data_IF_248896505307
#
_entry.id   IF_248896505307
#
_cell.length_a   1.000
_cell.length_b   1.000
_cell.length_c   1.000
_cell.angle_alpha   90.00
_cell.angle_beta   90.00
_cell.angle_gamma   90.00
#
_symmetry.space_group_name_H-M   'P 1'
#
loop_
_entity.id
_entity.type
_entity.pdbx_description
1 polymer ?
#
# COMPACT_ATOMS: atom_id res chain seq x y z
N UNK A 1 8.70 -11.54 -6.57
CA UNK A 1 8.71 -10.32 -5.85
C UNK A 1 7.71 -10.86 -4.38
N UNK A 2 7.83 -10.04 -3.02
CA UNK A 2 6.59 -10.20 -2.68
C UNK A 2 5.81 -8.83 -2.25
N UNK A 3 4.80 -8.31 -1.68
CA UNK A 3 3.91 -6.82 -1.63
C UNK A 3 3.24 -7.22 -0.65
N UNK A 4 3.00 -6.59 0.32
CA UNK A 4 1.86 -6.31 1.49
C UNK A 4 0.96 -5.14 1.00
N UNK A 5 -0.01 -5.73 0.83
CA UNK A 5 -1.46 -4.99 0.87
C UNK A 5 -2.33 -4.45 2.71
N UNK A 6 -2.66 -3.24 2.60
CA UNK A 6 -3.09 -3.29 3.76
C UNK A 6 -4.74 -2.70 2.88
N UNK A 7 -5.42 -3.42 3.80
CA UNK A 7 -6.58 -3.65 3.33
C UNK A 7 -7.42 -2.62 4.26
N UNK A 8 -8.08 -1.21 3.89
CA UNK A 8 -9.11 -0.35 4.75
C UNK A 8 -10.13 -0.83 4.58
N UNK A 9 -10.98 -1.66 4.51
CA UNK A 9 -12.39 -2.01 4.26
C UNK A 9 -12.71 -2.12 5.92
N UNK A 10 -13.80 -1.22 5.89
CA UNK A 10 -14.80 -1.12 7.16
C UNK A 10 -15.74 -2.10 7.09
N UNK A 11 -16.31 -2.93 6.14
CA UNK A 11 -16.99 -4.04 5.84
C UNK A 11 -16.18 -5.47 6.18
N UNK A 12 -16.94 -6.48 6.62
CA UNK A 12 -15.84 -8.02 6.77
C UNK A 12 -15.81 -8.29 5.00
N UNK A 13 -14.78 -9.22 5.41
CA UNK A 13 -14.05 -9.81 3.74
C UNK A 13 -14.96 -9.90 2.86
N UNK A 14 -16.22 -11.15 3.53
CA UNK A 14 -17.20 -11.63 2.62
C UNK A 14 -17.96 -10.38 1.69
N UNK A 15 -18.64 -9.54 2.60
CA UNK A 15 -19.16 -8.25 2.37
C UNK A 15 -18.43 -6.80 1.45
N UNK A 16 -17.39 -7.34 1.29
CA UNK A 16 -16.46 -5.88 1.10
C UNK A 16 -15.76 -5.99 -0.69
N UNK A 17 -16.38 -5.05 -1.40
CA UNK A 17 -15.72 -4.68 -2.41
C UNK A 17 -14.36 -4.07 -2.31
N UNK A 18 -13.62 -3.56 -1.96
CA UNK A 18 -12.39 -2.87 -1.21
C UNK A 18 -11.19 -4.43 -1.27
N UNK A 19 -12.01 -5.65 -0.53
CA UNK A 19 -11.13 -6.84 -0.68
C UNK A 19 -11.28 -7.88 -1.27
N UNK A 20 -12.79 -7.94 -1.91
CA UNK A 20 -12.72 -8.56 -3.43
C UNK A 20 -11.47 -7.81 -4.56
N UNK A 21 -11.59 -6.40 -4.73
CA UNK A 21 -10.53 -5.91 -5.26
C UNK A 21 -8.92 -6.77 -4.89
N UNK A 22 -9.00 -6.58 -3.64
CA UNK A 22 -7.68 -7.18 -3.03
C UNK A 22 -7.34 -8.28 -3.63
N UNK A 23 -8.05 -9.35 -3.45
CA UNK A 23 -8.40 -10.83 -4.06
C UNK A 23 -8.14 -11.04 -5.51
N UNK A 24 -8.52 -9.82 -6.33
CA UNK A 24 -8.01 -9.56 -7.52
C UNK A 24 -6.85 -9.61 -8.34
N UNK A 25 -6.38 -8.59 -7.32
CA UNK A 25 -4.82 -8.08 -7.42
C UNK A 25 -4.02 -9.26 -7.09
N UNK A 26 -4.20 -10.04 -5.59
CA UNK A 26 -3.56 -10.83 -5.54
C UNK A 26 -2.92 -12.05 -6.34
N UNK A 27 -4.35 -12.42 -7.17
CA UNK A 27 -4.58 -13.54 -7.73
C UNK A 27 -3.59 -12.92 -9.27
N UNK A 28 -3.50 -11.95 -9.49
CA UNK A 28 -2.99 -11.38 -10.54
C UNK A 28 -1.39 -11.38 -10.23
N UNK A 29 -0.79 -10.79 -8.87
CA UNK A 29 0.39 -11.17 -8.66
C UNK A 29 1.07 -12.84 -8.74
N UNK A 30 -0.15 -13.54 -8.43
CA UNK A 30 0.46 -14.70 -8.05
C UNK A 30 0.64 -15.43 -9.63
N UNK A 31 0.18 -14.81 -10.73
CA UNK A 31 0.41 -15.21 -12.31
C UNK A 31 1.24 -14.61 -12.71
N UNK A 32 1.33 -13.55 -12.09
CA UNK A 32 2.86 -13.00 -12.17
C UNK A 32 4.17 -13.61 -11.86
N UNK A 33 4.22 -14.53 -10.79
CA UNK A 33 5.21 -15.22 -10.39
C UNK A 33 5.69 -14.77 -8.87
N UNK A 34 4.33 -13.74 -8.08
CA UNK A 34 4.86 -12.75 -6.85
C UNK A 34 4.26 -13.15 -6.02
N UNK A 35 4.26 -13.02 -4.77
CA UNK A 35 3.59 -13.03 -3.37
C UNK A 35 2.85 -11.89 -2.82
N UNK A 36 2.10 -12.19 -2.44
CA UNK A 36 1.47 -11.39 -1.19
C UNK A 36 0.30 -11.59 -0.09
N UNK A 37 0.76 -10.70 0.71
CA UNK A 37 -0.42 -11.20 2.21
C UNK A 37 -1.42 -9.88 2.28
N UNK A 38 -2.31 -10.08 2.54
CA UNK A 38 -3.50 -9.30 2.31
C UNK A 38 -3.83 -9.17 3.88
N UNK A 39 -3.60 -7.70 4.63
CA UNK A 39 -3.43 -7.44 5.86
C UNK A 39 -4.99 -6.53 5.97
N UNK A 40 -6.01 -7.14 6.68
CA UNK A 40 -7.36 -6.80 6.65
C UNK A 40 -7.59 -6.29 7.97
N UNK A 41 -7.39 -5.10 7.67
CA UNK A 41 -7.05 -3.98 9.16
C UNK A 41 -8.41 -3.79 10.25
N UNK A 42 -9.45 -3.97 9.94
CA UNK A 42 -10.68 -4.65 10.48
C UNK A 42 -10.93 -5.77 11.63
N UNK A 43 -9.50 -6.90 11.37
CA UNK A 43 -9.45 -8.10 11.54
C UNK A 43 -8.41 -8.26 12.52
N UNK A 44 -7.60 -7.28 13.15
CA UNK A 44 -6.37 -7.03 14.17
C UNK A 44 -6.65 -6.11 14.98
N UNK A 45 -6.12 -6.32 15.93
CA UNK A 45 -6.04 -5.41 17.00
C UNK A 45 -5.07 -4.61 17.36
N UNK A 46 -4.70 -3.22 17.50
CA UNK A 46 -4.28 -2.15 17.24
C UNK A 46 -5.06 -0.67 17.69
N UNK A 47 -3.80 0.04 18.45
CA UNK A 47 -3.49 1.38 19.01
C UNK A 47 -3.82 2.06 17.91
N UNK A 48 -4.24 3.45 17.32
CA UNK A 48 -4.28 4.32 16.47
C UNK A 48 -3.47 5.28 17.41
N UNK A 49 -2.20 6.03 16.35
CA UNK A 49 -1.50 7.29 16.68
C UNK A 49 -0.28 6.78 16.34
N UNK A 50 0.78 7.95 16.46
CA UNK A 50 2.22 7.77 15.93
C UNK A 50 3.28 6.69 16.76
N UNK A 51 2.42 6.28 17.51
CA UNK A 51 3.78 5.71 19.16
C UNK A 51 4.27 4.47 18.57
N UNK A 52 5.20 3.70 19.30
CA UNK A 52 5.80 2.32 18.95
C UNK A 52 4.67 1.85 19.86
N UNK A 53 3.62 1.80 19.36
CA UNK A 53 2.24 0.56 20.34
C UNK A 53 2.94 -1.02 20.19
N UNK A 54 2.69 -1.85 21.20
CA UNK A 54 2.81 -2.85 21.24
C UNK A 54 2.12 -3.93 21.40
N UNK A 55 1.32 -3.73 19.66
CA UNK A 55 0.25 -4.32 19.30
C UNK A 55 0.16 -5.28 18.19
N UNK A 56 -0.63 -5.97 17.66
CA UNK A 56 -0.58 -7.00 16.39
C UNK A 56 -0.31 -5.88 15.25
N UNK A 57 0.10 -4.62 14.85
CA UNK A 57 -0.06 -3.78 13.64
C UNK A 57 1.90 -3.60 13.74
N UNK A 58 2.13 -3.54 14.92
CA UNK A 58 3.66 -3.40 14.82
C UNK A 58 4.65 -4.16 14.18
N UNK A 59 4.06 -5.93 14.68
CA UNK A 59 4.93 -6.85 13.97
C UNK A 59 4.75 -7.41 12.39
N UNK A 60 3.70 -6.72 12.23
CA UNK A 60 3.49 -6.68 10.85
C UNK A 60 4.08 -5.69 9.69
N UNK A 61 4.55 -4.52 10.62
CA UNK A 61 5.17 -3.02 9.78
C UNK A 61 6.73 -3.80 9.93
N UNK A 62 6.93 -3.88 10.80
CA UNK A 62 8.27 -4.51 10.94
C UNK A 62 8.65 -5.82 9.79
N UNK A 63 7.83 -6.99 10.08
CA UNK A 63 7.73 -7.97 8.37
C UNK A 63 7.96 -7.11 7.00
N UNK A 64 6.96 -5.80 7.39
CA UNK A 64 6.67 -5.54 5.34
C UNK A 64 8.34 -4.75 5.40
N UNK A 65 9.10 -4.31 6.29
CA UNK A 65 10.22 -3.76 6.05
C UNK A 65 11.26 -4.56 5.88
N UNK A 66 11.21 -5.82 6.32
CA UNK A 66 12.24 -6.79 6.59
C UNK A 66 12.01 -7.42 5.12
N UNK A 67 11.29 -7.98 4.70
CA UNK A 67 10.34 -9.09 3.81
C UNK A 67 10.34 -8.92 3.24
N UNK A 68 9.58 -7.33 2.27
CA UNK A 68 8.59 -7.49 1.37
C UNK A 68 9.24 -6.19 0.50
N UNK A 69 9.41 -6.14 -1.06
CA UNK A 69 9.33 -5.28 -2.13
C UNK A 69 8.40 -4.15 -2.50
N UNK A 70 6.97 -4.52 -1.53
CA UNK A 70 6.23 -3.18 -2.13
C UNK A 70 5.23 -3.03 -1.08
N UNK A 71 4.49 -1.94 -1.04
CA UNK A 71 3.12 -1.83 0.09
C UNK A 71 2.30 -1.40 -1.38
N UNK A 72 0.89 -1.52 -0.72
CA UNK A 72 -0.03 -1.17 -1.51
C UNK A 72 -1.58 -0.49 -0.09
N UNK A 73 -1.70 0.34 -0.24
CA UNK A 73 -2.64 0.85 -0.09
C UNK A 73 -4.22 0.60 -0.61
N UNK A 74 -5.00 -0.43 -0.19
CA UNK A 74 -6.76 -0.69 -0.63
C UNK A 74 -7.42 -0.12 0.45
N UNK A 75 -8.54 1.12 -0.06
CA UNK A 75 -9.95 1.85 0.49
C UNK A 75 -10.95 1.73 0.13
N UNK A 76 -11.84 1.97 0.68
CA UNK A 76 -13.22 2.55 0.14
C UNK A 76 -13.10 3.88 0.07
N UNK A 77 -13.77 4.52 -0.71
CA UNK A 77 -14.06 5.99 -0.31
C UNK A 77 -15.16 6.19 0.30
N UNK A 78 -15.13 7.26 1.36
CA UNK A 78 -15.86 7.73 1.98
C UNK A 78 -15.86 9.24 2.64
N UNK A 79 -16.57 9.66 2.13
CA UNK A 79 -16.75 10.99 1.58
C UNK A 79 -15.68 12.00 1.23
N UNK A 80 -15.39 11.28 0.03
CA UNK A 80 -13.77 11.50 -0.78
C UNK A 80 -12.64 11.56 0.23
N UNK A 81 -12.31 10.85 1.10
CA UNK A 81 -11.50 10.36 2.06
C UNK A 81 -11.13 9.00 1.56
N UNK A 82 -10.28 8.48 2.19
CA UNK A 82 -10.00 6.92 2.57
C UNK A 82 -10.73 6.62 3.93
N UNK A 83 -10.28 5.50 4.04
CA UNK A 83 -10.76 5.02 5.76
C UNK A 83 -9.97 5.48 6.68
N UNK A 84 -10.53 5.13 8.32
CA UNK A 84 -9.60 5.54 9.48
C UNK A 84 -8.61 4.35 10.03
N UNK A 85 -8.94 3.16 8.79
CA UNK A 85 -8.16 2.34 9.13
C UNK A 85 -6.98 2.50 7.71
N UNK A 86 -6.58 3.28 7.01
CA UNK A 86 -5.71 3.40 6.55
C UNK A 86 -4.69 4.60 7.09
N UNK A 87 -5.12 5.80 7.72
CA UNK A 87 -4.99 6.64 8.34
C UNK A 87 -4.25 6.62 9.46
N UNK A 88 -4.93 5.12 10.12
CA UNK A 88 -3.94 4.76 11.63
C UNK A 88 -2.36 3.72 10.77
N UNK A 89 -2.72 3.30 9.61
CA UNK A 89 -1.25 2.85 9.07
C UNK A 89 -0.46 4.02 8.81
N UNK A 90 -0.85 5.39 8.02
CA UNK A 90 0.06 6.36 7.91
C UNK A 90 0.58 7.09 8.95
N UNK A 91 -0.23 6.94 10.25
CA UNK A 91 0.19 7.65 11.59
C UNK A 91 1.22 6.61 12.32
N UNK A 92 0.94 5.00 11.90
CA UNK A 92 1.99 4.30 12.40
C UNK A 92 3.30 4.58 11.72
N UNK A 93 3.41 4.91 10.21
CA UNK A 93 4.88 5.24 9.77
C UNK A 93 5.73 6.06 9.95
N UNK A 94 4.94 7.28 10.74
CA UNK A 94 5.83 8.45 11.65
C UNK A 94 6.81 8.14 12.31
N UNK A 95 6.54 7.55 13.14
CA UNK A 95 7.60 7.03 13.72
C UNK A 95 8.22 5.80 13.08
N UNK A 96 8.43 4.91 12.27
CA UNK A 96 9.15 4.74 11.29
C UNK A 96 10.21 6.10 10.64
N UNK A 97 9.65 6.83 10.23
CA UNK A 97 9.86 8.06 9.57
C UNK A 97 11.17 8.31 10.49
N UNK A 98 10.58 8.60 11.69
CA UNK A 98 11.89 9.24 12.82
C UNK A 98 12.27 8.42 13.02
N UNK A 99 12.42 6.75 13.63
CA UNK A 99 13.45 6.34 13.31
C UNK A 99 14.66 5.74 12.67
N UNK A 100 13.83 6.42 11.22
CA UNK A 100 14.44 6.36 9.63
C UNK A 100 15.48 7.18 10.20
N UNK A 101 15.36 8.53 10.47
CA UNK A 101 16.31 9.74 10.73
C UNK A 101 17.47 9.66 11.65
N UNK A 102 16.83 9.33 12.97
CA UNK A 102 17.92 8.48 13.76
C UNK A 102 18.93 8.02 13.52
N UNK A 103 18.55 6.96 12.90
CA UNK A 103 19.58 6.12 12.37
C UNK A 103 20.09 6.23 10.88
N UNK A 104 19.82 6.96 10.14
CA UNK A 104 19.92 7.38 8.88
C UNK A 104 20.11 6.03 8.17
N UNK A 105 18.81 5.76 7.68
CA UNK A 105 18.54 4.14 7.43
C UNK A 105 17.31 4.16 6.60
N UNK A 106 17.15 4.14 5.97
CA UNK A 106 15.77 4.44 5.24
C UNK A 106 15.18 3.23 4.62
N UNK A 107 14.69 2.13 5.23
CA UNK A 107 14.26 0.88 4.69
C UNK A 107 13.43 1.00 3.46
N UNK A 108 12.39 1.87 2.91
CA UNK A 108 11.35 1.86 2.10
C UNK A 108 12.03 2.30 0.51
N UNK A 109 13.37 3.44 0.61
CA UNK A 109 14.20 3.18 -0.51
C UNK A 109 14.35 2.33 -1.57
N UNK A 110 14.08 1.21 -1.56
CA UNK A 110 14.09 0.13 -2.36
C UNK A 110 13.21 -0.89 -2.37
N UNK A 111 11.54 0.22 -2.26
CA UNK A 111 10.15 -0.89 -1.95
C UNK A 111 9.47 -0.07 -3.04
N UNK A 112 8.23 -0.76 -3.67
CA UNK A 112 7.66 0.36 -4.11
C UNK A 112 6.52 0.46 -3.66
N UNK A 113 5.36 1.49 -4.22
CA UNK A 113 4.26 1.68 -3.10
C UNK A 113 2.96 1.50 -4.59
N UNK A 114 1.65 1.50 -4.50
CA UNK A 114 1.06 1.29 -5.23
C UNK A 114 -0.64 1.69 -4.36
N UNK A 115 -1.45 1.99 -5.02
CA UNK A 115 -2.57 2.73 -4.58
C UNK A 115 -4.48 1.41 -5.06
N UNK A 116 -5.11 0.94 -4.17
CA UNK A 116 -6.04 0.27 -4.95
C UNK A 116 -7.29 1.36 -4.19
N UNK A 117 -7.96 1.88 -4.98
CA UNK A 117 -9.43 2.71 -4.20
C UNK A 117 -10.28 2.07 -5.07
N UNK A 118 -11.48 1.71 -4.24
CA UNK A 118 -12.88 1.22 -4.46
C UNK A 118 -14.15 2.15 -4.19
N UNK A 119 -15.13 2.41 -5.14
CA UNK A 119 -16.39 3.40 -4.36
C UNK A 119 -16.95 3.62 -6.19
N UNK A 120 -18.16 4.25 -5.65
CA UNK A 120 -19.03 4.49 -6.94
C UNK A 120 -19.03 6.45 -7.01
N UNK A 121 -17.81 7.34 -6.40
CA UNK A 121 -18.35 8.42 -6.44
C UNK A 121 -17.08 9.10 -6.87
N UNK A 122 -16.86 10.73 -5.71
CA UNK A 122 -15.75 11.38 -6.39
C UNK A 122 -14.84 10.92 -5.06
N UNK A 123 -13.52 11.37 -5.55
CA UNK A 123 -12.90 11.10 -4.29
C UNK A 123 -11.69 10.28 -4.80
N UNK A 124 -11.31 9.55 -6.08
CA UNK A 124 -10.00 8.87 -6.33
C UNK A 124 -8.56 9.44 -6.21
N UNK A 125 -8.66 10.77 -7.03
CA UNK A 125 -7.96 11.33 -7.41
C UNK A 125 -7.11 11.91 -6.49
N UNK A 126 -7.93 12.42 -5.57
CA UNK A 126 -7.64 13.42 -4.15
C UNK A 126 -6.98 11.96 -3.14
N UNK A 127 -7.62 10.89 -2.78
CA UNK A 127 -7.12 9.64 -2.24
C UNK A 127 -5.60 9.16 -3.08
N UNK A 128 -5.79 9.11 -4.19
CA UNK A 128 -4.45 8.62 -4.36
C UNK A 128 -3.45 9.57 -4.67
N UNK A 129 -4.09 10.75 -4.21
CA UNK A 129 -2.76 11.93 -4.51
C UNK A 129 -2.46 12.27 -2.91
N UNK A 130 -2.72 12.03 -1.64
CA UNK A 130 -2.60 11.78 -0.54
C UNK A 130 -1.74 10.61 -0.27
N UNK A 131 -2.24 9.59 -0.61
CA UNK A 131 -0.89 8.33 -0.92
C UNK A 131 -0.04 8.19 -1.78
N UNK A 132 0.01 8.99 -2.94
CA UNK A 132 1.28 9.31 -3.17
C UNK A 132 2.32 10.26 -3.07
N UNK A 133 1.89 11.43 -2.31
CA UNK A 133 2.47 12.28 -1.29
C UNK A 133 3.06 11.27 -0.23
N UNK A 134 2.27 11.03 0.72
CA UNK A 134 2.54 9.92 1.92
C UNK A 134 3.81 8.95 1.44
N UNK A 135 3.75 8.32 0.56
CA UNK A 135 5.05 7.04 -0.36
C UNK A 135 6.16 7.97 -0.73
N UNK A 136 6.16 9.00 -1.17
CA UNK A 136 7.53 9.97 -1.88
C UNK A 136 7.85 10.93 -0.51
N UNK A 137 7.39 11.30 0.23
CA UNK A 137 7.86 11.41 1.84
C UNK A 137 8.98 10.25 2.83
N UNK A 138 8.05 9.55 2.45
CA UNK A 138 8.86 8.29 3.41
C UNK A 138 9.72 6.76 2.01
N UNK A 139 10.11 7.60 1.35
CA UNK A 139 11.00 7.52 0.29
C UNK A 139 10.90 6.19 -0.75
N UNK A 140 9.59 5.69 -0.59
CA UNK A 140 9.16 4.48 -1.73
C UNK A 140 9.26 5.22 -2.83
N UNK A 141 9.79 4.31 -3.65
CA UNK A 141 9.52 4.17 -5.42
C UNK A 141 7.71 4.05 -6.17
N UNK A 142 7.56 4.83 -6.69
CA UNK A 142 6.31 4.85 -7.18
C UNK A 142 6.56 4.62 -8.74
N UNK A 143 5.90 3.30 -9.19
CA UNK A 143 5.91 2.81 -10.62
C UNK A 143 4.80 3.64 -11.24
N UNK A 144 5.14 3.89 -12.98
CA UNK A 144 3.90 4.20 -13.75
C UNK A 144 2.81 3.34 -13.59
N UNK A 145 1.38 3.70 -13.68
CA UNK A 145 0.28 3.28 -13.06
C UNK A 145 -0.04 2.03 -11.48
N UNK A 146 0.81 3.18 -10.93
CA UNK A 146 0.75 2.77 -9.49
C UNK A 146 -0.80 2.83 -8.45
N UNK A 147 -1.77 3.21 -9.64
CA UNK A 147 -3.17 3.32 -8.66
C UNK A 147 -3.77 2.68 -9.88
N UNK A 148 -4.85 2.37 -8.57
CA UNK A 148 -6.40 1.24 -9.59
C UNK A 148 -7.36 1.78 -8.96
N UNK A 149 -8.23 2.08 -9.66
CA UNK A 149 -9.78 2.86 -9.35
C UNK A 149 -10.84 1.46 -9.85
N UNK A 150 -11.03 1.23 -8.85
CA UNK A 150 -12.69 -0.31 -8.87
C UNK A 150 -13.60 0.62 -8.57
N UNK A 151 -14.02 1.40 -9.80
CA UNK A 151 -15.78 2.40 -9.76
C UNK A 151 -17.01 0.91 -9.40
N UNK A 152 -17.21 -0.46 -10.51
CA UNK A 152 -17.90 -1.18 -9.99
C UNK A 152 -18.19 -1.61 -8.81
N UNK A 153 -19.79 -1.85 -8.66
CA UNK A 153 -19.83 -2.13 -6.79
C UNK A 153 -20.72 -3.39 -7.53
N UNK A 154 -20.32 -4.13 -6.18
CA UNK A 154 -20.73 -5.60 -5.93
C UNK A 154 -19.59 -6.58 -5.90
N UNK A 155 -19.46 -7.57 -5.81
CA UNK A 155 -18.18 -8.41 -5.52
C UNK A 155 -18.59 -9.51 -6.94
N UNK A 156 -19.70 -9.26 -7.18
CA UNK A 156 -19.75 -10.41 -8.15
C UNK A 156 -19.71 -9.52 -9.71
N UNK A 157 -20.06 -8.79 -9.80
CA UNK A 157 -19.56 -7.65 -10.63
C UNK A 157 -18.28 -6.99 -11.11
N UNK A 158 -17.54 -6.66 -9.81
CA UNK A 158 -16.12 -6.66 -9.84
C UNK A 158 -15.32 -7.95 -10.08
N UNK A 159 -15.71 -8.85 -9.94
CA UNK A 159 -15.10 -10.21 -10.12
C UNK A 159 -15.40 -9.97 -12.23
N UNK A 160 -15.96 -10.02 -12.84
CA UNK A 160 -16.53 -9.82 -14.22
C UNK A 160 -16.58 -8.34 -14.78
N UNK A 161 -15.49 -7.30 -14.19
CA UNK A 161 -15.23 -5.98 -15.19
C UNK A 161 -13.54 -6.18 -15.97
N UNK A 162 -14.04 -6.27 -17.03
CA UNK A 162 -13.17 -6.49 -17.84
C UNK A 162 -11.80 -5.49 -18.02
N UNK A 163 -12.42 -4.51 -17.48
CA UNK A 163 -11.72 -3.34 -17.91
C UNK A 163 -10.97 -2.94 -16.25
N UNK A 164 -11.07 -3.26 -15.72
CA UNK A 164 -10.69 -3.81 -13.69
C UNK A 164 -9.53 -4.65 -14.19
N UNK A 165 -9.88 -5.70 -14.82
CA UNK A 165 -9.11 -6.69 -14.97
C UNK A 165 -7.81 -6.24 -15.22
N UNK A 166 -7.51 -5.26 -16.87
CA UNK A 166 -6.72 -5.12 -17.35
C UNK A 166 -6.01 -4.14 -16.96
N UNK A 167 -6.53 -3.05 -15.94
CA UNK A 167 -5.83 -2.11 -15.07
C UNK A 167 -5.17 -2.99 -14.08
N UNK A 168 -5.61 -3.73 -13.44
CA UNK A 168 -4.95 -4.62 -12.64
C UNK A 168 -3.57 -5.44 -12.95
N UNK A 169 -4.05 -6.10 -14.19
CA UNK A 169 -2.64 -6.50 -14.30
C UNK A 169 -1.83 -5.53 -14.99
N UNK A 170 -1.98 -4.43 -15.50
CA UNK A 170 -0.98 -3.41 -15.71
C UNK A 170 -0.41 -2.91 -14.18
N UNK A 171 -1.05 -2.72 -13.50
CA UNK A 171 -0.62 -2.26 -12.36
C UNK A 171 0.43 -3.17 -11.72
N UNK A 172 0.28 -4.74 -11.45
CA UNK A 172 1.09 -5.62 -10.91
C UNK A 172 2.12 -5.44 -11.37
N UNK A 173 1.78 -6.17 -12.99
CA UNK A 173 3.03 -5.93 -14.19
C UNK A 173 4.52 -4.53 -13.79
N UNK A 174 3.60 -3.49 -13.26
CA UNK A 174 4.60 -2.22 -13.37
C UNK A 174 5.10 -2.45 -11.92
N UNK A 175 4.51 -2.81 -10.58
CA UNK A 175 5.03 -2.74 -9.07
C UNK A 175 6.10 -4.18 -9.77
N UNK A 176 6.23 -5.27 -9.80
CA UNK A 176 6.74 -6.28 -10.03
C UNK A 176 8.32 -6.29 -10.61
N UNK A 177 7.75 -4.82 -12.11
CA UNK A 177 9.16 -5.02 -12.88
C UNK A 177 10.24 -4.01 -11.71
N UNK A 178 9.28 -2.61 -11.49
CA UNK A 178 10.18 -1.57 -10.29
C UNK A 178 10.76 -2.37 -9.59
N UNK A 179 9.72 -3.16 -8.73
CA UNK A 179 10.12 -3.59 -7.52
C UNK A 179 11.34 -4.53 -7.99
N UNK A 180 11.93 -5.24 -9.25
CA UNK A 180 12.87 -6.09 -9.37
C UNK A 180 14.13 -5.23 -9.63
N UNK A 181 13.97 -3.91 -10.46
CA UNK A 181 15.08 -2.96 -11.17
C UNK A 181 15.74 -2.64 -9.14
N UNK A 182 14.80 -1.73 -8.58
CA UNK A 182 15.26 -1.42 -7.27
C UNK A 182 15.89 -2.36 -6.09
N UNK A 183 15.39 -3.63 -6.21
CA UNK A 183 15.52 -4.71 -4.83
C UNK A 183 16.51 -4.65 -4.64
N UNK A 184 17.92 -4.25 -5.34
CA UNK A 184 19.45 -3.86 -5.37
C UNK A 184 19.94 -2.66 -4.73
N UNK A 185 19.25 -2.00 -4.30
CA UNK A 185 19.45 -0.46 -3.97
C UNK A 185 19.99 -0.40 -2.46
N UNK A 186 21.21 0.11 -2.33
CA UNK A 186 21.49 0.37 -0.70
C UNK A 186 20.22 1.47 -0.13
N UNK A 187 19.77 1.49 0.95
CA UNK A 187 19.12 2.58 1.66
C UNK A 187 19.74 3.18 2.09
N UNK A 188 20.88 2.83 3.11
CA UNK A 188 22.05 3.59 3.29
C UNK A 188 22.21 4.70 2.21
N UNK A 189 22.51 4.65 1.08
CA UNK A 189 22.91 5.87 0.16
C UNK A 189 22.41 6.73 0.07
N UNK A 190 20.68 6.30 -0.01
CA UNK A 190 20.19 7.87 -0.17
C UNK A 190 20.02 8.52 1.35
N UNK A 191 20.18 8.37 2.60
CA UNK A 191 20.91 9.28 3.35
C UNK A 191 22.07 10.02 3.35
N UNK A 192 22.81 10.00 2.46
CA UNK A 192 23.77 10.68 2.42
C UNK A 192 23.76 12.16 1.58
N UNK A 193 22.33 12.31 0.96
CA UNK A 193 21.96 13.48 -0.12
C UNK A 193 20.70 14.55 1.20
N UNK A 194 20.44 13.69 1.95
CA UNK A 194 19.56 15.22 2.89
C UNK A 194 20.83 15.60 4.07
N UNK A 195 21.42 15.94 4.03
CA UNK A 195 22.47 16.28 4.47
C UNK A 195 22.94 17.74 3.87
N UNK A 196 22.98 17.88 3.06
CA UNK A 196 23.38 19.25 2.43
C UNK A 196 22.43 20.21 2.38
N UNK A 197 21.51 20.41 3.04
CA UNK A 197 20.11 21.35 3.40
C UNK A 197 20.16 21.83 4.33
N UNK A 198 21.30 22.30 5.18
CA UNK A 198 21.28 23.08 6.56
C UNK A 198 21.92 23.91 6.48
#
# INVERSE_FOLDING_TARGET
MRFMIFNGSLKKSELSNTYAVCELVAAEFKKQGSETRIVTMNEINYECGTNDYNDELKPIILDFLKNYNGMIFATPIWWGLHSGYISSVIERFDYIDSWSRDNKFYPNYNKVFGSVVSGGGDGFQHIHGNFLNFATQLGFTIPPRATVEAKTQGKENIIKDAELAQEIERFCRQMTVYAALIKGGNPSQFAQHQQTDK
#
